data_IF_213350685503
#
_entry.id   IF_213350685503
#
_cell.length_a   1.000
_cell.length_b   1.000
_cell.length_c   1.000
_cell.angle_alpha   90.00
_cell.angle_beta   90.00
_cell.angle_gamma   90.00
#
_symmetry.space_group_name_H-M   'P 1'
#
loop_
_entity.id
_entity.type
_entity.pdbx_description
1 polymer ?
#
# COMPACT_ATOMS: atom_id res chain seq x y z
N UNK A 1 8.79 -32.73 9.53
CA UNK A 1 8.07 -32.60 10.31
C UNK A 1 6.94 -31.64 10.11
N UNK A 2 5.50 -32.14 11.38
CA UNK A 2 4.32 -31.32 10.91
C UNK A 2 4.21 -29.59 11.11
N UNK A 3 4.37 -28.32 10.25
CA UNK A 3 4.35 -27.42 10.87
C UNK A 3 3.78 -27.20 12.60
N UNK A 4 2.72 -27.73 13.18
CA UNK A 4 2.22 -27.27 14.60
C UNK A 4 2.89 -28.21 15.10
N UNK A 5 3.41 -29.41 14.61
CA UNK A 5 4.41 -30.18 15.96
C UNK A 5 5.91 -29.36 16.20
N UNK A 6 6.18 -28.27 14.63
CA UNK A 6 7.56 -28.21 14.99
C UNK A 6 7.20 -26.86 15.72
N UNK A 7 5.66 -25.82 15.79
CA UNK A 7 6.00 -24.92 16.73
C UNK A 7 5.93 -25.24 18.16
N UNK A 8 5.61 -26.03 18.50
CA UNK A 8 5.76 -27.07 19.71
C UNK A 8 7.27 -27.20 20.04
N UNK A 9 7.80 -27.90 19.52
CA UNK A 9 9.13 -28.29 19.31
C UNK A 9 10.13 -26.87 19.57
N UNK A 10 10.13 -25.99 18.85
CA UNK A 10 10.78 -24.71 19.27
C UNK A 10 10.26 -24.08 19.98
N UNK A 11 8.99 -24.09 20.91
CA UNK A 11 8.62 -23.30 22.59
C UNK A 11 9.21 -24.34 22.86
N UNK A 12 10.08 -25.58 23.19
CA UNK A 12 10.75 -26.35 24.10
C UNK A 12 11.97 -25.52 23.93
N UNK A 13 12.29 -25.37 22.98
CA UNK A 13 13.85 -24.54 22.72
C UNK A 13 13.79 -23.07 23.34
N UNK A 14 12.97 -22.72 23.22
CA UNK A 14 12.91 -20.97 23.93
C UNK A 14 12.50 -21.61 26.01
N UNK A 15 12.01 -22.47 26.37
CA UNK A 15 11.79 -22.97 27.45
C UNK A 15 13.59 -23.26 28.25
N UNK A 16 14.03 -24.18 27.26
CA UNK A 16 15.38 -24.05 27.34
C UNK A 16 16.16 -23.25 28.09
N UNK A 17 16.77 -21.98 26.82
CA UNK A 17 16.93 -21.07 26.51
C UNK A 17 16.62 -20.41 27.78
N UNK A 18 15.46 -20.28 28.34
CA UNK A 18 15.13 -19.13 29.44
C UNK A 18 15.28 -19.51 30.83
N UNK A 19 15.23 -21.13 31.15
CA UNK A 19 15.31 -21.52 32.61
C UNK A 19 17.15 -21.55 32.51
N UNK A 20 17.77 -21.88 31.49
CA UNK A 20 19.41 -21.69 31.85
C UNK A 20 19.85 -19.88 32.08
N UNK A 21 19.08 -18.79 30.83
CA UNK A 21 19.21 -17.65 31.60
C UNK A 21 18.71 -16.94 32.71
N UNK A 22 17.40 -18.12 33.62
CA UNK A 22 17.45 -17.77 35.05
C UNK A 22 18.58 -18.38 35.82
N UNK A 23 18.47 -19.99 35.44
CA UNK A 23 19.84 -20.15 36.74
C UNK A 23 20.81 -20.14 36.56
N UNK A 24 21.70 -19.15 35.36
CA UNK A 24 22.83 -18.90 35.21
C UNK A 24 22.67 -17.17 35.09
N UNK A 25 23.06 -16.64 36.45
CA UNK A 25 23.20 -14.82 36.26
C UNK A 25 24.36 -14.65 35.25
N UNK A 26 25.19 -15.46 34.68
CA UNK A 26 26.27 -15.02 33.74
C UNK A 26 25.26 -14.29 32.62
N UNK A 27 24.51 -14.44 31.99
CA UNK A 27 24.04 -13.47 30.66
C UNK A 27 23.50 -12.26 31.11
N UNK A 28 23.98 -11.90 29.92
CA UNK A 28 23.53 -10.44 29.62
C UNK A 28 22.71 -10.16 28.23
N UNK A 29 21.86 -9.64 28.49
CA UNK A 29 20.82 -9.01 27.29
C UNK A 29 21.67 -8.06 26.43
N UNK A 30 21.49 -7.91 25.16
CA UNK A 30 21.94 -6.97 24.46
C UNK A 30 21.56 -5.55 24.90
N UNK A 31 22.31 -4.22 24.80
CA UNK A 31 22.07 -3.12 25.47
C UNK A 31 20.63 -2.23 24.49
N UNK A 32 20.37 -3.13 23.77
CA UNK A 32 18.50 -2.72 23.04
C UNK A 32 17.92 -4.17 23.16
N UNK A 33 18.04 -4.66 23.92
CA UNK A 33 16.82 -5.71 24.32
C UNK A 33 16.63 -6.10 25.55
N UNK A 34 17.22 -5.46 26.40
CA UNK A 34 17.27 -5.78 28.22
C UNK A 34 15.98 -5.08 28.98
N UNK A 35 15.30 -3.81 28.63
CA UNK A 35 14.29 -3.63 29.04
C UNK A 35 13.01 -3.93 28.54
N UNK A 36 12.92 -5.27 27.33
CA UNK A 36 12.32 -5.81 27.50
C UNK A 36 12.48 -7.19 27.03
N UNK A 37 13.16 -8.11 27.66
CA UNK A 37 14.04 -9.39 27.98
C UNK A 37 14.29 -10.15 26.62
N UNK A 38 14.48 -9.46 25.36
CA UNK A 38 13.98 -9.81 24.43
C UNK A 38 15.27 -10.76 24.03
N UNK A 39 15.55 -11.98 24.32
CA UNK A 39 16.65 -13.15 23.61
C UNK A 39 16.74 -13.59 22.17
N UNK A 40 15.23 -13.75 22.11
CA UNK A 40 15.14 -14.64 20.56
C UNK A 40 14.08 -13.86 19.96
N UNK A 41 14.16 -14.45 18.23
CA UNK A 41 12.96 -14.04 17.99
C UNK A 41 13.71 -15.24 16.66
N UNK A 42 12.14 -15.88 16.14
CA UNK A 42 11.91 -16.93 15.45
C UNK A 42 10.63 -16.76 14.39
N UNK A 43 10.33 -17.23 13.39
CA UNK A 43 9.63 -17.32 11.77
C UNK A 43 9.99 -18.83 11.88
N UNK A 44 9.18 -20.11 11.89
CA UNK A 44 9.51 -21.30 11.64
C UNK A 44 11.05 -21.71 11.65
N UNK A 45 11.77 -22.19 10.87
CA UNK A 45 13.16 -22.55 10.86
C UNK A 45 14.40 -21.33 11.28
N UNK A 46 13.80 -20.44 11.02
CA UNK A 46 14.58 -19.28 10.87
C UNK A 46 15.01 -18.65 12.16
N UNK A 47 15.69 -18.58 12.81
CA UNK A 47 15.65 -18.30 14.13
C UNK A 47 16.93 -17.46 14.79
N UNK A 48 16.43 -16.23 15.29
CA UNK A 48 17.84 -14.96 15.95
C UNK A 48 18.14 -15.02 17.55
N UNK A 49 19.22 -15.21 17.56
CA UNK A 49 19.21 -15.17 18.91
C UNK A 49 20.33 -13.41 19.07
N UNK A 50 19.64 -13.17 20.66
CA UNK A 50 19.89 -11.88 20.79
C UNK A 50 20.85 -12.01 22.38
N UNK A 51 22.18 -11.74 22.42
CA UNK A 51 23.07 -11.57 23.59
C UNK A 51 23.93 -10.25 23.62
N UNK A 52 24.36 -9.40 24.60
CA UNK A 52 25.90 -9.07 24.30
C UNK A 52 26.28 -9.62 24.53
N UNK A 53 27.41 -9.15 23.41
CA UNK A 53 28.56 -9.88 22.68
C UNK A 53 29.79 -10.47 23.76
N UNK A 54 29.11 -11.25 24.73
CA UNK A 54 30.31 -11.81 25.56
C UNK A 54 30.24 -13.26 25.69
N UNK A 55 31.48 -13.89 26.11
CA UNK A 55 31.68 -15.28 25.67
C UNK A 55 30.56 -16.37 26.84
N UNK A 56 30.28 -15.72 27.47
CA UNK A 56 29.51 -16.25 28.75
C UNK A 56 27.51 -16.67 27.89
N UNK A 57 27.38 -15.40 27.39
CA UNK A 57 26.15 -15.56 27.06
C UNK A 57 25.65 -16.43 25.45
N UNK A 58 26.86 -16.46 25.13
CA UNK A 58 27.44 -17.13 23.87
C UNK A 58 27.42 -18.70 24.03
N UNK A 59 28.12 -18.80 24.53
CA UNK A 59 28.61 -20.62 25.73
C UNK A 59 26.81 -20.87 25.75
N UNK A 60 26.55 -19.96 26.77
CA UNK A 60 24.65 -20.47 27.09
C UNK A 60 23.97 -20.49 25.80
N UNK A 61 24.10 -20.32 25.46
CA UNK A 61 22.99 -20.36 24.26
C UNK A 61 23.19 -21.53 23.21
N UNK A 62 24.91 -21.25 23.26
CA UNK A 62 25.35 -23.18 22.51
C UNK A 62 25.47 -24.25 22.89
N UNK A 63 25.54 -23.73 24.85
CA UNK A 63 24.98 -25.35 25.42
C UNK A 63 23.57 -26.02 25.20
N UNK A 64 22.61 -24.73 25.08
CA UNK A 64 21.03 -25.00 25.15
C UNK A 64 20.92 -25.19 23.96
N UNK A 65 21.45 -24.72 22.68
CA UNK A 65 21.07 -24.95 21.04
C UNK A 65 21.62 -27.00 21.57
N UNK A 66 22.72 -27.38 22.34
CA UNK A 66 23.71 -28.84 22.13
C UNK A 66 22.16 -29.44 22.70
N UNK A 67 21.74 -28.81 23.77
CA UNK A 67 20.54 -30.16 24.71
C UNK A 67 19.52 -30.19 23.83
N UNK A 68 18.93 -29.12 22.96
CA UNK A 68 17.96 -28.96 22.48
C UNK A 68 17.89 -30.10 21.07
N UNK A 69 19.16 -29.90 20.51
CA UNK A 69 20.02 -30.82 19.83
C UNK A 69 19.16 -32.17 20.06
N UNK A 70 20.00 -33.07 20.89
CA UNK A 70 20.20 -34.21 21.80
C UNK A 70 18.58 -34.07 21.73
N UNK A 71 17.45 -33.71 22.06
CA UNK A 71 16.48 -34.16 22.91
C UNK A 71 15.65 -34.58 21.39
N UNK A 72 15.29 -33.16 20.35
CA UNK A 72 15.05 -33.82 19.16
C UNK A 72 15.39 -33.57 18.23
N UNK A 73 16.65 -34.04 18.20
CA UNK A 73 17.72 -34.55 16.72
C UNK A 73 17.63 -33.47 15.64
N UNK A 74 17.30 -32.40 16.16
CA UNK A 74 17.65 -30.71 15.42
C UNK A 74 19.00 -30.35 15.02
N UNK A 75 19.00 -30.23 14.09
CA UNK A 75 21.07 -29.61 14.45
C UNK A 75 20.57 -28.04 13.72
N UNK A 76 21.25 -27.28 14.37
CA UNK A 76 21.65 -25.66 13.86
C UNK A 76 22.21 -26.18 12.44
N UNK A 77 22.02 -24.79 11.85
CA UNK A 77 22.75 -25.58 10.44
C UNK A 77 23.93 -23.97 10.40
N UNK A 78 25.03 -24.18 11.10
CA UNK A 78 26.44 -23.21 11.15
C UNK A 78 26.93 -23.27 9.93
N UNK A 79 26.94 -23.80 8.86
CA UNK A 79 28.07 -23.78 7.68
C UNK A 79 27.77 -22.30 6.83
N UNK A 80 26.71 -21.24 7.33
CA UNK A 80 26.59 -20.04 7.26
C UNK A 80 27.34 -18.89 7.82
N UNK A 81 28.49 -18.87 7.52
CA UNK A 81 29.14 -17.58 8.12
C UNK A 81 28.01 -16.34 7.11
N UNK A 82 27.72 -15.58 7.76
CA UNK A 82 27.01 -14.80 7.06
C UNK A 82 27.35 -13.47 7.24
N UNK A 83 28.14 -12.78 6.00
CA UNK A 83 28.24 -10.76 6.39
C UNK A 83 27.29 -10.54 6.33
N UNK A 84 26.67 -9.60 7.12
CA UNK A 84 26.09 -8.47 6.63
C UNK A 84 25.85 -7.84 5.24
N UNK A 85 25.03 -7.63 4.01
CA UNK A 85 23.72 -7.84 4.38
C UNK A 85 22.87 -9.24 4.28
N UNK A 86 22.41 -9.74 5.67
CA UNK A 86 21.54 -11.37 5.82
C UNK A 86 20.38 -11.19 4.97
N UNK A 87 19.85 -12.21 4.41
CA UNK A 87 18.25 -11.88 4.23
C UNK A 87 17.78 -12.83 5.18
N UNK A 88 16.62 -12.23 6.29
CA UNK A 88 15.12 -13.02 6.66
C UNK A 88 14.13 -12.87 6.79
N UNK A 89 13.44 -13.87 6.13
CA UNK A 89 12.27 -14.12 5.23
C UNK A 89 12.21 -13.29 4.08
N UNK A 90 13.58 -13.39 3.34
CA UNK A 90 13.43 -12.98 1.73
C UNK A 90 13.86 -10.93 1.93
N UNK A 91 13.76 -10.24 2.77
CA UNK A 91 13.92 -9.50 3.24
C UNK A 91 14.95 -9.05 3.37
N UNK A 92 16.02 -7.82 3.23
CA UNK A 92 17.61 -7.68 3.73
C UNK A 92 17.22 -6.83 5.34
N UNK A 93 18.32 -7.62 5.72
CA UNK A 93 18.50 -6.73 7.21
C UNK A 93 19.56 -6.16 7.05
N UNK A 94 19.17 -4.57 7.12
CA UNK A 94 19.83 -3.30 6.91
C UNK A 94 20.07 -2.61 8.01
N UNK A 95 21.59 -1.83 8.49
CA UNK A 95 22.06 -0.88 9.10
C UNK A 95 21.92 0.38 8.34
N UNK A 96 21.51 0.35 6.72
CA UNK A 96 21.90 1.75 6.54
C UNK A 96 20.40 1.73 5.31
N UNK A 97 20.45 2.67 4.31
CA UNK A 97 19.56 3.07 3.25
C UNK A 97 19.35 1.84 2.32
N UNK A 98 18.04 1.51 2.17
CA UNK A 98 17.14 0.61 1.23
C UNK A 98 18.23 0.69 0.05
N UNK A 99 18.91 0.67 -0.81
CA UNK A 99 19.75 0.52 -1.97
C UNK A 99 18.82 0.15 -2.98
N UNK A 100 18.79 0.49 -4.19
CA UNK A 100 18.56 -0.27 -5.66
C UNK A 100 19.09 -1.66 -5.77
N UNK A 101 20.46 -1.95 -5.55
CA UNK A 101 20.90 -3.75 -5.26
C UNK A 101 20.27 -4.35 -4.49
N UNK A 102 19.61 -3.60 -3.43
CA UNK A 102 18.63 -4.74 -2.48
C UNK A 102 17.47 -4.89 -3.13
N UNK A 103 16.50 -4.22 -3.70
CA UNK A 103 15.84 -4.26 -4.03
C UNK A 103 15.33 -5.64 -5.26
N UNK A 104 17.08 -5.70 -5.76
CA UNK A 104 17.09 -6.59 -6.89
C UNK A 104 16.30 -8.11 -7.54
N UNK A 105 15.83 -8.51 -6.00
CA UNK A 105 15.14 -9.83 -6.24
C UNK A 105 13.47 -9.25 -6.27
N UNK A 106 13.00 -8.45 -5.81
CA UNK A 106 11.66 -8.23 -5.96
C UNK A 106 11.75 -7.41 -7.30
N UNK A 107 12.37 -6.82 -8.41
CA UNK A 107 12.35 -6.65 -9.38
C UNK A 107 12.37 -7.51 -10.66
N UNK A 108 13.29 -8.70 -10.11
CA UNK A 108 12.93 -9.63 -10.57
C UNK A 108 11.79 -11.00 -10.82
N UNK A 109 11.42 -10.67 -9.29
CA UNK A 109 10.04 -11.62 -9.28
C UNK A 109 8.74 -10.79 -9.70
N UNK A 110 9.23 -9.55 -9.88
CA UNK A 110 7.64 -8.77 -10.60
C UNK A 110 7.64 -9.53 -12.42
N UNK A 111 8.96 -10.48 -12.62
CA UNK A 111 8.40 -10.58 -14.23
C UNK A 111 7.34 -12.00 -14.25
N UNK A 112 7.42 -12.72 -13.13
CA UNK A 112 6.57 -13.68 -12.95
C UNK A 112 5.18 -13.91 -12.75
N UNK A 113 4.94 -13.26 -11.72
CA UNK A 113 4.05 -13.00 -10.50
C UNK A 113 3.47 -11.45 -9.77
N UNK A 114 2.92 -10.94 -10.59
CA UNK A 114 2.90 -9.26 -9.68
C UNK A 114 1.86 -9.40 -8.97
N UNK A 115 2.13 -8.23 -7.84
CA UNK A 115 1.35 -8.33 -6.54
C UNK A 115 2.29 -8.81 -5.14
N UNK A 116 2.27 -10.30 -4.64
CA UNK A 116 2.11 -10.48 -3.49
C UNK A 116 3.78 -10.20 -3.16
N UNK A 117 4.46 -10.08 -3.79
CA UNK A 117 5.63 -10.18 -3.18
C UNK A 117 6.57 -8.74 -3.23
N UNK A 118 5.63 -7.52 -4.24
CA UNK A 118 5.92 -5.73 -4.00
C UNK A 118 4.88 -5.64 -2.68
N UNK A 119 4.02 -6.18 -2.23
CA UNK A 119 3.18 -5.98 -1.42
C UNK A 119 3.59 -6.21 0.24
N UNK A 120 4.52 -7.36 0.16
CA UNK A 120 5.50 -7.88 1.26
C UNK A 120 6.35 -7.08 1.57
N UNK A 121 6.91 -6.20 0.33
CA UNK A 121 8.24 -5.80 0.53
C UNK A 121 7.57 -3.89 1.06
N UNK A 122 6.64 -3.51 0.40
CA UNK A 122 6.17 -2.52 0.37
C UNK A 122 5.36 -2.10 1.85
N UNK A 123 4.70 -3.59 2.76
CA UNK A 123 4.57 -3.58 3.88
C UNK A 123 5.83 -3.47 5.01
N UNK A 124 6.75 -3.76 5.01
CA UNK A 124 8.13 -4.15 5.39
C UNK A 124 8.74 -2.32 5.32
N UNK A 125 9.09 -2.12 4.15
CA UNK A 125 9.97 -0.61 4.27
C UNK A 125 9.31 0.33 2.92
N UNK A 126 10.07 1.46 3.55
CA UNK A 126 9.49 2.57 2.59
C UNK A 126 10.36 2.45 1.25
N UNK A 127 9.77 2.41 0.11
CA UNK A 127 10.84 1.83 -0.65
C UNK A 127 11.02 3.34 -1.33
N UNK A 128 12.34 3.22 -1.95
CA UNK A 128 13.27 4.41 -2.94
C UNK A 128 12.40 4.98 -3.56
N UNK A 129 12.07 5.24 -3.97
CA UNK A 129 11.54 6.83 -5.42
C UNK A 129 11.24 5.89 -6.85
N UNK A 130 12.99 5.76 -6.85
CA UNK A 130 13.56 4.92 -7.90
C UNK A 130 12.96 3.58 -8.35
N UNK A 131 13.08 3.34 -7.17
CA UNK A 131 12.82 1.45 -7.15
C UNK A 131 11.14 1.10 -7.53
N UNK A 132 10.31 2.57 -6.69
CA UNK A 132 8.92 2.39 -7.57
C UNK A 132 8.71 2.98 -8.65
N UNK A 133 9.36 3.79 -9.33
CA UNK A 133 9.56 4.38 -10.03
C UNK A 133 9.43 2.72 -11.71
N UNK A 134 10.86 2.49 -10.92
CA UNK A 134 11.49 0.75 -12.18
C UNK A 134 10.32 -0.01 -11.74
N UNK A 135 9.58 -0.33 -10.88
CA UNK A 135 8.31 -0.84 -11.03
C UNK A 135 6.95 -0.93 -11.68
N UNK A 136 6.63 0.63 -11.69
CA UNK A 136 5.98 1.42 -12.24
C UNK A 136 6.34 1.03 -13.52
N UNK A 137 7.67 1.60 -14.17
CA UNK A 137 7.85 1.46 -15.23
C UNK A 137 7.33 -0.35 -15.99
N UNK A 138 8.46 -1.36 -15.62
CA UNK A 138 7.66 -2.63 -15.83
C UNK A 138 6.40 -2.59 -15.63
N UNK A 139 5.62 -2.49 -14.63
CA UNK A 139 4.16 -2.82 -15.04
C UNK A 139 3.37 -2.15 -16.34
N UNK A 140 3.89 -0.76 -16.72
CA UNK A 140 3.31 -0.01 -17.55
C UNK A 140 3.46 -0.64 -19.17
N UNK A 141 4.95 -1.45 -19.22
CA UNK A 141 5.33 -1.83 -19.99
C UNK A 141 4.68 -3.12 -20.69
N UNK A 142 4.73 -4.10 -19.61
CA UNK A 142 3.68 -5.17 -19.33
C UNK A 142 1.98 -4.98 -19.55
N UNK A 143 1.38 -3.69 -19.33
CA UNK A 143 0.24 -3.39 -19.93
C UNK A 143 -0.31 -3.15 -21.23
N UNK A 144 1.05 -2.72 -21.41
CA UNK A 144 0.86 -2.10 -22.96
C UNK A 144 1.16 -2.97 -24.32
N UNK A 145 2.55 -3.61 -23.87
CA UNK A 145 3.01 -4.26 -24.80
C UNK A 145 3.05 -6.27 -24.46
N UNK A 146 2.76 -6.44 -23.70
CA UNK A 146 2.91 -7.94 -23.07
C UNK A 146 4.70 -8.17 -22.95
N UNK A 147 5.47 -7.55 -22.92
CA UNK A 147 6.70 -7.29 -22.74
C UNK A 147 7.68 -6.25 -22.30
N UNK A 148 9.07 -6.46 -22.00
CA UNK A 148 9.41 -5.24 -20.89
C UNK A 148 9.98 -4.29 -21.64
N UNK A 149 10.20 -4.22 -22.98
CA UNK A 149 10.57 -3.12 -23.58
C UNK A 149 9.93 -1.92 -23.50
N UNK A 150 10.66 -0.96 -23.83
CA UNK A 150 9.83 0.56 -23.59
C UNK A 150 8.77 0.56 -25.09
N UNK A 151 7.80 0.84 -24.62
CA UNK A 151 6.74 1.42 -25.83
C UNK A 151 5.86 2.56 -25.18
N UNK A 152 5.05 3.15 -26.30
CA UNK A 152 3.94 4.16 -26.33
C UNK A 152 3.25 3.65 -24.94
N UNK A 153 2.62 4.83 -24.23
CA UNK A 153 1.58 4.32 -23.57
C UNK A 153 0.01 5.14 -23.82
N UNK A 154 -1.40 4.73 -24.12
CA UNK A 154 -2.63 4.77 -24.80
C UNK A 154 -2.60 5.77 -23.67
N UNK A 155 -2.88 5.53 -22.60
CA UNK A 155 -3.37 6.43 -20.80
C UNK A 155 -2.39 6.40 -20.19
N UNK A 156 -2.54 7.69 -19.61
CA UNK A 156 -1.27 8.20 -18.52
C UNK A 156 -1.42 7.17 -17.09
N UNK A 157 0.01 6.94 -16.70
CA UNK A 157 -0.16 5.66 -15.29
C UNK A 157 -1.27 6.62 -14.42
N UNK A 158 -1.07 7.53 -14.39
CA UNK A 158 -2.08 8.13 -12.82
C UNK A 158 -3.40 7.71 -13.13
N UNK A 159 -4.06 7.86 -14.72
CA UNK A 159 -5.00 8.05 -14.67
C UNK A 159 -5.73 6.09 -15.01
N UNK A 160 -4.69 5.34 -15.20
CA UNK A 160 -4.37 3.58 -14.88
C UNK A 160 -5.00 3.55 -13.38
N UNK A 161 -4.33 3.84 -12.61
CA UNK A 161 -4.30 3.67 -11.22
C UNK A 161 -5.63 4.32 -10.35
N UNK A 162 -6.20 5.39 -11.55
CA UNK A 162 -7.97 5.79 -10.69
C UNK A 162 -8.75 4.58 -10.51
N UNK A 163 -9.62 4.48 -9.73
CA UNK A 163 -10.80 3.86 -9.36
C UNK A 163 -11.72 3.44 -10.61
N UNK A 164 -12.02 2.69 -11.03
CA UNK A 164 -12.86 2.35 -11.80
C UNK A 164 -14.34 3.26 -12.15
N UNK A 165 -15.45 3.54 -11.03
CA UNK A 165 -15.89 4.77 -10.44
C UNK A 165 -15.49 6.27 -11.22
N UNK A 166 -14.14 6.34 -11.17
CA UNK A 166 -13.51 7.59 -11.35
C UNK A 166 -12.51 7.30 -12.79
N UNK A 167 -13.02 6.94 -13.58
CA UNK A 167 -12.53 6.12 -15.09
C UNK A 167 -11.52 5.78 -15.11
N UNK A 168 -10.25 4.89 -14.29
CA UNK A 168 -9.64 4.26 -14.13
C UNK A 168 -10.03 2.88 -14.27
N UNK A 169 -8.89 2.24 -14.12
CA UNK A 169 -8.63 0.52 -14.40
C UNK A 169 -8.51 0.19 -12.39
N UNK A 170 -8.44 0.62 -11.97
CA UNK A 170 -8.45 0.33 -10.20
C UNK A 170 -6.72 -0.14 -9.69
N UNK A 171 -6.14 -0.54 -10.73
CA UNK A 171 -4.65 -0.79 -10.26
C UNK A 171 -4.04 0.16 -9.23
N UNK A 172 -3.91 -0.42 -8.19
CA UNK A 172 -3.20 0.27 -7.43
C UNK A 172 -1.84 1.54 -7.25
N UNK A 173 -1.61 2.42 -6.93
CA UNK A 173 -0.63 3.66 -7.06
C UNK A 173 0.14 3.04 -6.25
N UNK A 174 1.80 2.43 -6.65
CA UNK A 174 2.31 2.12 -5.68
C UNK A 174 2.93 2.64 -4.69
N UNK A 175 2.99 3.88 -5.01
CA UNK A 175 3.64 5.02 -4.22
C UNK A 175 2.58 5.08 -2.93
N UNK A 176 1.37 5.30 -3.15
CA UNK A 176 0.61 5.86 -2.31
C UNK A 176 0.47 4.31 -1.46
N UNK A 177 0.35 3.19 -2.15
CA UNK A 177 0.29 1.96 -1.08
C UNK A 177 1.22 1.52 -0.40
N UNK A 178 2.56 2.23 -0.94
CA UNK A 178 3.70 2.06 0.02
C UNK A 178 3.23 2.74 1.27
N UNK A 179 3.35 4.23 1.02
CA UNK A 179 2.33 5.16 2.34
C UNK A 179 1.38 4.54 3.29
N UNK A 180 0.54 3.77 2.53
CA UNK A 180 -0.93 3.34 2.99
C UNK A 180 -0.42 2.35 3.94
N UNK A 181 0.46 1.35 3.36
CA UNK A 181 0.90 0.51 4.39
C UNK A 181 1.49 0.66 5.45
N UNK A 182 2.55 1.63 5.28
CA UNK A 182 3.30 1.97 6.58
C UNK A 182 2.96 2.93 7.31
N UNK A 183 2.02 3.26 7.09
CA UNK A 183 1.00 4.20 7.98
C UNK A 183 0.51 3.06 8.85
N UNK A 184 0.04 2.15 9.16
CA UNK A 184 -0.36 0.77 9.21
C UNK A 184 0.80 1.18 10.93
N UNK A 185 1.96 1.04 10.53
CA UNK A 185 2.93 0.64 12.04
C UNK A 185 2.85 2.30 12.40
N UNK A 186 2.86 2.95 11.85
CA UNK A 186 2.91 4.52 12.47
C UNK A 186 1.50 4.52 13.33
N UNK A 187 0.60 3.93 12.49
CA UNK A 187 -0.89 4.20 13.88
C UNK A 187 -0.86 3.13 14.71
N UNK A 188 0.17 2.06 14.67
CA UNK A 188 0.61 1.26 16.11
C UNK A 188 1.21 2.07 16.68
N UNK A 189 1.87 2.88 16.55
CA UNK A 189 2.76 3.21 17.47
C UNK A 189 1.88 4.64 17.88
N UNK A 190 0.99 5.20 17.08
CA UNK A 190 0.34 6.68 17.25
C UNK A 190 -0.49 5.68 18.65
N UNK A 191 -1.55 4.73 18.09
CA UNK A 191 -2.46 4.04 18.92
C UNK A 191 -2.26 3.12 20.39
N UNK A 192 -0.65 3.22 20.83
CA UNK A 192 0.33 2.65 21.66
C UNK A 192 -0.01 0.76 21.59
N UNK A 193 -0.17 0.47 20.91
CA UNK A 193 -0.48 -0.78 20.57
C UNK A 193 0.94 -1.68 21.09
N UNK A 194 0.99 -1.66 23.14
CA UNK A 194 1.96 -2.55 22.99
C UNK A 194 2.02 -3.62 23.18
N UNK A 195 1.16 -4.69 23.03
CA UNK A 195 0.81 -5.82 22.64
C UNK A 195 2.00 -6.36 21.41
N UNK A 196 2.40 -5.66 20.74
CA UNK A 196 3.31 -5.86 19.48
C UNK A 196 5.48 -5.86 20.20
N UNK A 197 5.83 -6.65 19.98
CA UNK A 197 7.26 -6.97 20.36
C UNK A 197 7.65 -5.52 19.60
N UNK A 198 7.74 -5.19 18.58
CA UNK A 198 8.37 -3.92 18.08
C UNK A 198 7.73 -2.79 18.13
N UNK A 199 6.14 -2.65 18.71
CA UNK A 199 5.94 -1.19 18.85
C UNK A 199 6.53 -0.98 20.36
N UNK A 200 6.27 -1.91 21.32
CA UNK A 200 7.14 -1.96 22.63
C UNK A 200 8.43 -1.48 22.56
N UNK A 201 9.29 -1.98 21.98
CA UNK A 201 10.90 -2.10 21.63
C UNK A 201 10.82 -0.36 20.94
N UNK A 202 10.25 -0.04 20.34
CA UNK A 202 10.31 1.77 19.53
C UNK A 202 10.21 2.29 20.91
N UNK A 203 8.60 2.26 21.69
CA UNK A 203 8.67 3.12 23.26
C UNK A 203 9.61 2.81 24.12
N UNK A 204 10.46 1.54 24.49
CA UNK A 204 11.45 2.01 25.86
C UNK A 204 12.75 2.23 24.80
N UNK A 205 13.28 2.42 23.57
CA UNK A 205 14.50 2.34 23.02
C UNK A 205 14.78 4.03 22.00
N UNK A 206 13.12 4.05 21.64
CA UNK A 206 13.24 5.17 21.04
C UNK A 206 12.40 6.58 21.32
N UNK A 207 11.11 6.02 21.53
CA UNK A 207 10.08 7.10 21.94
C UNK A 207 10.64 7.78 23.57
N UNK A 208 10.98 6.65 23.79
CA UNK A 208 11.27 6.70 26.03
C UNK A 208 10.01 7.50 26.53
N UNK A 209 10.28 9.25 26.22
CA UNK A 209 9.14 10.16 27.31
C UNK A 209 8.58 10.78 26.35
N UNK A 210 9.27 10.61 24.89
CA UNK A 210 8.44 11.61 23.82
C UNK A 210 7.04 11.06 23.35
N UNK A 211 6.60 11.90 22.93
CA UNK A 211 5.11 11.87 21.50
C UNK A 211 5.88 10.90 20.39
N UNK A 212 5.18 10.43 19.72
CA UNK A 212 5.58 10.23 18.03
C UNK A 212 5.24 11.84 17.33
N UNK A 213 4.08 12.77 18.12
CA UNK A 213 4.32 13.58 17.17
C UNK A 213 5.38 14.77 17.16
N UNK A 214 5.99 14.82 18.26
CA UNK A 214 7.18 15.23 18.88
C UNK A 214 8.72 15.36 18.71
N UNK A 215 8.70 13.46 18.20
CA UNK A 215 10.50 13.28 18.26
C UNK A 215 10.86 13.69 17.06
N UNK A 216 11.81 14.12 16.67
CA UNK A 216 12.94 14.99 15.43
C UNK A 216 12.81 13.30 14.13
N UNK A 217 12.83 14.13 13.45
CA UNK A 217 12.69 13.44 12.29
C UNK A 217 14.31 13.09 11.25
N UNK A 218 15.29 14.37 12.18
CA UNK A 218 16.99 14.37 12.12
C UNK A 218 17.57 13.06 12.71
N UNK A 219 17.07 12.47 13.65
CA UNK A 219 17.49 11.69 14.32
C UNK A 219 16.91 9.98 13.96
N UNK A 220 18.11 8.78 14.26
CA UNK A 220 17.49 7.33 14.15
C UNK A 220 17.67 6.98 12.37
N UNK A 221 17.35 5.65 12.19
CA UNK A 221 17.75 5.19 10.79
C UNK A 221 17.05 5.95 9.93
N UNK A 222 17.33 5.39 8.25
CA UNK A 222 16.48 5.97 7.74
C UNK A 222 15.28 5.92 7.69
N UNK A 223 14.85 4.43 7.43
CA UNK A 223 13.55 3.97 7.85
C UNK A 223 12.55 4.96 8.72
N UNK A 224 13.33 4.68 10.45
CA UNK A 224 12.78 6.00 10.87
C UNK A 224 11.98 6.91 10.68
N UNK A 225 13.33 7.69 10.04
CA UNK A 225 13.02 8.93 9.48
C UNK A 225 12.08 9.26 8.59
N UNK A 226 11.87 8.18 8.13
CA UNK A 226 10.78 7.85 6.38
C UNK A 226 9.47 7.43 7.52
N UNK A 227 9.53 6.49 8.46
CA UNK A 227 8.28 6.64 9.23
C UNK A 227 7.50 7.83 9.66
N UNK A 228 8.42 8.40 10.27
CA UNK A 228 7.98 9.68 11.38
C UNK A 228 6.98 10.89 10.67
N UNK A 229 7.84 11.02 9.43
CA UNK A 229 7.67 11.95 7.89
C UNK A 229 5.76 11.37 8.06
N UNK A 230 5.60 10.61 7.56
CA UNK A 230 4.51 10.09 7.40
C UNK A 230 3.28 10.76 8.32
N UNK A 231 3.24 10.79 10.00
CA UNK A 231 2.89 11.35 10.77
C UNK A 231 1.87 13.23 10.12
N UNK A 232 2.59 13.72 9.10
CA UNK A 232 2.30 15.33 9.24
C UNK A 232 1.38 15.08 7.96
N UNK A 233 1.49 13.58 7.32
CA UNK A 233 0.05 13.63 6.11
C UNK A 233 -1.28 12.65 6.89
N UNK A 234 -0.79 12.36 8.30
CA UNK A 234 -2.24 11.40 8.91
C UNK A 234 -2.73 12.44 10.11
N UNK A 235 -1.90 13.24 11.04
CA UNK A 235 -2.17 14.38 11.33
C UNK A 235 -3.92 14.97 11.46
N UNK A 236 -4.23 15.25 9.97
CA UNK A 236 -5.63 15.84 9.88
C UNK A 236 -6.48 14.45 10.08
N UNK A 237 -6.49 13.51 10.06
CA UNK A 237 -7.56 12.12 10.18
C UNK A 237 -7.15 11.62 11.45
N UNK A 238 -6.82 12.47 12.74
CA UNK A 238 -6.09 11.65 13.92
C UNK A 238 -7.07 12.75 14.98
N UNK A 239 -7.71 12.22 15.71
CA UNK A 239 -8.78 13.26 17.20
C UNK A 239 -8.23 12.65 18.11
N UNK A 240 -7.79 13.03 18.75
CA UNK A 240 -7.97 12.37 20.71
C UNK A 240 -9.33 12.96 21.46
N UNK A 241 -9.71 12.39 21.96
CA UNK A 241 -10.86 12.52 22.50
C UNK A 241 -10.35 11.93 24.22
N UNK A 242 -10.64 13.25 25.11
CA UNK A 242 -9.69 13.10 26.13
C UNK A 242 -11.02 13.02 27.19
N UNK A 243 -10.43 11.44 28.21
CA UNK A 243 -11.12 10.86 29.20
C UNK A 243 -10.31 11.54 30.37
N UNK A 244 -9.78 10.56 30.93
CA UNK A 244 -8.87 10.56 32.28
C UNK A 244 -7.89 11.16 32.35
N UNK A 245 -7.00 11.28 31.16
CA UNK A 245 -5.71 12.20 31.23
C UNK A 245 -4.79 11.24 31.62
N UNK A 246 -5.13 10.03 31.49
CA UNK A 246 -3.75 9.41 32.48
C UNK A 246 -2.91 8.85 31.08
N UNK A 247 -3.16 8.70 29.85
CA UNK A 247 -2.49 8.11 28.55
C UNK A 247 -2.01 9.27 27.80
N UNK A 248 -2.28 10.52 28.03
CA UNK A 248 -1.56 11.59 26.85
C UNK A 248 -0.87 12.03 27.99
N UNK A 249 0.43 12.88 27.10
CA UNK A 249 1.18 13.74 27.30
C UNK A 249 0.70 15.08 27.10
N UNK A 250 0.58 16.03 28.25
CA UNK A 250 0.35 17.24 28.27
C UNK A 250 0.88 18.13 27.73
N UNK A 251 2.59 17.90 27.02
CA UNK A 251 3.14 18.67 25.95
C UNK A 251 2.66 18.16 24.86
N UNK A 252 3.01 16.78 24.63
CA UNK A 252 4.32 16.29 23.70
C UNK A 252 2.65 15.71 22.68
N UNK A 253 1.62 15.53 23.33
CA UNK A 253 0.23 15.33 22.81
C UNK A 253 -0.59 16.04 22.01
N UNK A 254 -0.92 15.85 20.53
CA UNK A 254 -1.93 17.32 20.13
C UNK A 254 -3.15 16.86 20.66
N UNK A 255 -3.87 16.95 21.36
CA UNK A 255 -4.61 17.30 22.05
C UNK A 255 -5.58 18.26 21.89
N UNK A 256 -5.18 19.36 22.27
CA UNK A 256 -4.92 20.84 22.23
C UNK A 256 -5.50 21.04 20.58
N UNK A 257 -6.48 22.28 20.26
CA UNK A 257 -6.66 22.63 18.96
C UNK A 257 -5.23 23.01 18.31
N UNK A 258 -4.39 23.38 19.08
CA UNK A 258 -3.28 24.16 18.74
C UNK A 258 -2.22 23.16 17.96
N UNK A 259 -2.48 21.97 18.72
CA UNK A 259 -1.69 20.34 18.40
C UNK A 259 -0.88 20.54 19.76
N UNK A 260 0.23 19.72 19.99
CA UNK A 260 1.10 19.35 20.73
C UNK A 260 1.61 20.85 21.72
N UNK A 261 1.09 21.00 22.69
CA UNK A 261 1.48 22.28 23.25
C UNK A 261 3.27 22.87 23.45
N UNK A 262 3.98 21.66 23.26
CA UNK A 262 5.29 22.02 23.28
C UNK A 262 5.83 23.20 22.10
N UNK A 263 5.16 22.66 21.13
CA UNK A 263 5.33 23.16 19.53
C UNK A 263 5.09 24.70 19.45
N UNK A 264 4.33 25.14 19.83
CA UNK A 264 3.58 26.63 20.30
C UNK A 264 4.03 27.26 21.49
N UNK A 265 4.20 26.43 22.41
CA UNK A 265 4.69 27.32 23.80
C UNK A 265 6.37 26.56 24.42
N UNK A 266 6.97 26.59 23.87
CA UNK A 266 8.42 25.64 24.54
C UNK A 266 8.62 26.23 25.52
N UNK A 267 8.60 27.11 26.21
CA UNK A 267 8.58 27.64 27.95
C UNK A 267 7.43 26.97 28.77
N UNK A 268 6.63 26.23 28.37
CA UNK A 268 4.83 26.63 29.04
C UNK A 268 5.55 25.25 29.97
N UNK A 269 6.06 24.20 30.33
CA UNK A 269 6.51 23.54 31.62
C UNK A 269 7.44 24.22 32.33
N UNK A 270 7.88 25.56 31.80
CA UNK A 270 8.44 26.71 33.13
C UNK A 270 7.74 27.30 33.56
N UNK A 271 6.99 27.77 32.94
CA UNK A 271 6.08 28.98 33.15
C UNK A 271 4.47 28.11 33.99
N UNK A 272 4.06 27.47 33.79
CA UNK A 272 3.30 26.25 34.69
C UNK A 272 3.76 25.26 35.67
N UNK A 273 5.16 25.82 35.98
CA UNK A 273 5.94 24.63 36.71
C UNK A 273 5.42 22.96 36.76
N UNK A 274 5.08 22.58 35.61
CA UNK A 274 4.74 21.11 35.40
C UNK A 274 5.95 20.19 34.90
N UNK A 275 5.94 19.18 35.01
CA UNK A 275 7.39 18.94 34.13
C UNK A 275 6.86 18.60 32.50
N UNK A 276 7.80 18.65 31.92
CA UNK A 276 8.03 18.21 30.35
C UNK A 276 7.39 16.62 30.13
N UNK A 277 7.09 15.75 31.14
CA UNK A 277 6.70 14.24 31.20
C UNK A 277 5.36 14.24 31.67
N UNK A 278 5.05 15.09 31.94
CA UNK A 278 3.63 15.73 32.97
C UNK A 278 2.36 14.70 31.82
N UNK A 279 1.98 13.92 32.50
CA UNK A 279 0.64 13.36 32.15
C UNK A 279 -0.60 14.18 31.77
N UNK A 280 -1.45 13.94 31.36
CA UNK A 280 -2.56 15.30 31.01
C UNK A 280 -3.44 15.16 32.10
N UNK A 281 -3.25 14.84 33.23
CA UNK A 281 -4.25 14.01 34.25
C UNK A 281 -3.68 15.65 35.38
N UNK A 282 -2.98 15.85 35.14
CA UNK A 282 -2.13 16.77 35.64
C UNK A 282 -2.86 17.88 36.17
N UNK A 283 -3.65 18.28 34.89
CA UNK A 283 -4.21 19.15 34.36
C UNK A 283 -6.41 18.98 34.38
N UNK A 284 -6.69 18.09 35.18
CA UNK A 284 -7.81 17.63 35.04
C UNK A 284 -8.00 17.29 36.38
N UNK A 285 -9.15 17.30 36.98
CA UNK A 285 -9.70 17.63 38.56
C UNK A 285 -11.10 17.25 38.25
N UNK A 286 -12.16 16.14 38.66
CA UNK A 286 -13.44 15.91 38.44
C UNK A 286 -14.38 16.11 37.22
N UNK A 287 -13.45 15.68 35.87
CA UNK A 287 -13.82 16.34 35.02
C UNK A 287 -14.03 17.44 34.52
N UNK A 288 -13.23 18.57 35.25
CA UNK A 288 -13.16 19.82 35.18
C UNK A 288 -11.35 20.14 34.59
N UNK A 289 -11.21 21.31 33.88
CA UNK A 289 -9.93 21.79 33.66
C UNK A 289 -9.36 22.56 35.00
N UNK A 290 -8.22 22.21 35.43
CA UNK A 290 -7.72 22.36 36.52
C UNK A 290 -6.06 22.64 36.17
N UNK A 291 -6.16 24.46 35.81
CA UNK A 291 -4.50 24.76 35.45
C UNK A 291 -3.90 25.25 36.86
N UNK A 292 -2.22 25.31 37.04
CA UNK A 292 -2.07 26.05 38.16
C UNK A 292 -1.74 27.65 37.66
N UNK A 293 -1.58 28.37 38.39
CA UNK A 293 -1.91 29.77 38.12
C UNK A 293 -1.16 30.20 37.08
N UNK A 294 -1.89 30.76 36.45
CA UNK A 294 -1.35 31.27 34.92
C UNK A 294 -1.14 32.49 34.99
N UNK A 295 0.41 33.13 35.13
CA UNK A 295 0.17 34.42 34.54
C UNK A 295 0.88 34.86 33.74
N UNK A 296 1.14 34.56 32.72
CA UNK A 296 1.77 34.83 31.50
C UNK A 296 0.82 34.53 30.07
N UNK A 297 0.52 35.43 29.12
CA UNK A 297 -0.08 35.96 28.28
C UNK A 297 -0.32 34.33 27.28
N UNK A 298 0.80 33.85 26.64
CA UNK A 298 1.41 32.33 26.33
C UNK A 298 0.02 31.30 27.03
N UNK A 299 -0.08 31.39 28.19
CA UNK A 299 -0.62 30.27 29.36
C UNK A 299 -2.12 30.79 28.82
N UNK A 300 -2.37 31.99 29.21
CA UNK A 300 -4.10 32.21 29.03
C UNK A 300 -4.30 31.82 27.22
N UNK A 301 -3.48 32.31 26.53
CA UNK A 301 -3.78 31.16 25.26
C UNK A 301 -4.19 29.59 25.16
N UNK A 302 -3.27 29.27 26.13
CA UNK A 302 -3.61 27.60 26.67
C UNK A 302 -5.01 27.18 26.96
N UNK A 303 -5.92 28.30 27.80
CA UNK A 303 -6.80 28.12 28.30
C UNK A 303 -8.03 28.47 27.65
N UNK A 304 -7.93 29.40 26.84
CA UNK A 304 -8.88 29.75 25.81
C UNK A 304 -9.69 28.85 25.23
N UNK A 305 -9.02 27.78 24.56
CA UNK A 305 -9.54 26.88 23.80
C UNK A 305 -9.66 25.16 24.20
N UNK A 306 -9.91 25.70 25.41
CA UNK A 306 -9.86 24.02 25.96
C UNK A 306 -10.70 22.89 25.61
N UNK A 307 -10.61 22.02 25.00
CA UNK A 307 -11.43 21.11 24.60
C UNK A 307 -12.40 20.27 25.66
N UNK A 308 -13.48 19.62 25.34
CA UNK A 308 -14.44 18.71 26.46
C UNK A 308 -14.02 17.77 26.83
N UNK A 309 -14.22 17.29 28.24
CA UNK A 309 -13.59 16.13 28.62
C UNK A 309 -14.83 15.20 28.69
N UNK A 310 -14.84 14.10 28.05
CA UNK A 310 -16.01 13.11 27.73
C UNK A 310 -15.96 12.19 29.09
N UNK A 311 -14.99 11.75 29.92
CA UNK A 311 -15.61 10.85 31.00
C UNK A 311 -14.51 9.37 30.84
N UNK A 312 -14.28 8.84 31.14
CA UNK A 312 -14.10 7.08 31.05
C UNK A 312 -12.12 7.12 30.34
N UNK A 313 -12.14 6.84 29.81
CA UNK A 313 -10.48 6.42 29.41
C UNK A 313 -10.24 7.23 28.02
N UNK A 314 -9.01 7.56 27.64
CA UNK A 314 -8.50 8.31 26.93
C UNK A 314 -8.60 7.11 25.43
N UNK A 315 -9.24 7.84 24.26
CA UNK A 315 -9.21 7.75 23.02
C UNK A 315 -8.61 7.92 22.19
N UNK A 316 -7.42 7.36 21.03
CA UNK A 316 -7.47 7.86 20.14
C UNK A 316 -8.26 7.18 18.63
N UNK A 317 -8.95 8.22 17.59
CA UNK A 317 -10.03 8.49 17.30
C UNK A 317 -9.46 8.86 15.68
N UNK A 318 -9.73 7.93 14.77
CA UNK A 318 -9.05 7.78 12.99
C UNK A 318 -10.90 8.75 12.68
N UNK A 319 -10.52 10.11 12.35
CA UNK A 319 -11.76 10.71 11.64
C UNK A 319 -11.56 10.87 9.74
N UNK A 320 -10.85 10.32 9.74
CA UNK A 320 -10.44 9.89 8.22
C UNK A 320 -11.72 8.64 7.81
N UNK A 321 -11.56 8.93 6.33
CA UNK A 321 -12.53 8.05 5.47
C UNK A 321 -12.73 6.84 6.10
N UNK A 322 -14.05 6.37 6.25
CA UNK A 322 -14.60 4.83 6.82
C UNK A 322 -14.48 4.76 8.30
N UNK A 323 -14.13 5.92 9.43
CA UNK A 323 -14.23 5.84 10.43
C UNK A 323 -13.73 4.99 11.12
N UNK A 324 -12.68 4.38 10.53
CA UNK A 324 -11.58 3.46 11.63
C UNK A 324 -10.65 3.62 10.82
N UNK A 325 -9.05 2.97 11.24
CA UNK A 325 -7.87 2.89 10.88
C UNK A 325 -7.97 1.55 9.52
N UNK A 326 -7.55 1.87 9.13
CA UNK A 326 -7.40 0.66 8.08
C UNK A 326 -6.30 1.22 7.15
N UNK A 327 -5.49 0.33 6.25
CA UNK A 327 -4.51 0.48 5.32
C UNK A 327 -5.30 1.06 4.23
N UNK A 328 -6.75 0.21 3.86
CA UNK A 328 -7.51 0.82 3.13
C UNK A 328 -7.89 2.74 3.19
N UNK A 329 -8.01 2.93 4.28
CA UNK A 329 -8.72 4.03 4.52
C UNK A 329 -7.63 5.15 4.59
N UNK A 330 -5.94 5.04 5.22
CA UNK A 330 -4.76 5.28 4.42
C UNK A 330 -4.35 5.79 2.93
N UNK A 331 -5.02 4.30 2.45
CA UNK A 331 -4.73 5.08 0.97
C UNK A 331 -5.75 6.22 0.50
N UNK A 332 -6.85 6.14 0.93
CA UNK A 332 -7.41 7.49 0.31
C UNK A 332 -7.23 8.56 0.56
N UNK A 333 -6.26 8.74 1.84
CA UNK A 333 -5.51 10.51 2.13
C UNK A 333 -4.19 10.56 1.40
N UNK A 334 -3.58 9.45 0.84
CA UNK A 334 -2.80 9.67 -0.02
C UNK A 334 -3.35 9.62 -1.78
N UNK A 335 -4.22 8.69 -2.14
CA UNK A 335 -5.09 9.10 -3.39
C UNK A 335 -6.81 9.44 -3.55
N UNK A 336 -6.93 10.56 -2.95
CA UNK A 336 -7.81 11.53 -2.64
C UNK A 336 -8.71 11.25 -3.89
N UNK A 337 -10.05 10.66 -3.40
CA UNK A 337 -11.46 10.38 -4.41
C UNK A 337 -11.54 11.37 -5.37
N UNK A 338 -11.36 11.24 -6.75
CA UNK A 338 -11.66 12.49 -7.76
C UNK A 338 -13.05 12.32 -8.25
N UNK A 339 -13.59 12.76 -9.14
CA UNK A 339 -14.67 12.95 -9.49
C UNK A 339 -15.31 11.63 -10.16
N UNK A 340 -16.55 11.27 -9.93
CA UNK A 340 -17.10 10.01 -10.37
C UNK A 340 -17.48 10.43 -11.78
N UNK A 341 -17.30 9.30 -12.96
CA UNK A 341 -17.86 8.86 -13.65
C UNK A 341 -19.09 8.22 -13.97
N UNK A 342 -20.10 8.12 -15.03
CA UNK A 342 -21.49 8.01 -15.08
C UNK A 342 -21.52 6.51 -15.76
N UNK A 343 -20.54 6.53 -16.49
CA UNK A 343 -20.36 5.33 -16.96
C UNK A 343 -19.72 3.95 -16.49
N UNK A 344 -18.73 4.46 -15.45
CA UNK A 344 -18.35 3.57 -14.64
C UNK A 344 -19.13 1.54 -14.53
N UNK A 345 -20.52 1.90 -13.87
CA UNK A 345 -21.09 0.73 -14.20
C UNK A 345 -21.27 -0.01 -15.13
N UNK A 346 -20.95 0.08 -16.71
CA UNK A 346 -20.09 -0.35 -18.04
C UNK A 346 -18.99 -1.35 -17.75
N UNK A 347 -18.30 -0.76 -17.36
CA UNK A 347 -16.88 -1.58 -16.75
C UNK A 347 -17.28 -2.89 -15.16
N UNK A 348 -17.92 -2.72 -14.49
CA UNK A 348 -18.55 -3.39 -13.26
C UNK A 348 -19.73 -4.09 -13.53
N UNK A 349 -18.80 -5.44 -12.71
CA UNK A 349 -19.95 -6.47 -13.27
C UNK A 349 -20.46 -7.08 -14.47
N UNK A 350 -20.26 -6.55 -15.56
CA UNK A 350 -21.06 -7.06 -17.05
C UNK A 350 -20.08 -7.59 -17.73
N UNK A 351 -18.89 -7.31 -17.39
CA UNK A 351 -18.26 -8.22 -18.73
C UNK A 351 -16.74 -8.89 -17.17
N UNK A 352 -16.82 -10.76 -17.01
CA UNK A 352 -16.00 -11.25 -17.08
C UNK A 352 -14.82 -11.40 -17.21
N UNK A 353 -14.76 -11.08 -19.13
CA UNK A 353 -14.01 -11.03 -20.02
C UNK A 353 -12.56 -10.28 -19.73
N UNK A 354 -11.45 -10.05 -18.90
CA UNK A 354 -10.38 -9.26 -18.71
C UNK A 354 -10.34 -8.28 -20.06
N UNK A 355 -9.98 -9.26 -21.14
CA UNK A 355 -9.81 -8.42 -22.19
C UNK A 355 -10.82 -7.35 -22.90
N UNK A 356 -11.66 -7.81 -22.79
CA UNK A 356 -13.20 -6.97 -23.71
C UNK A 356 -13.26 -5.98 -22.61
N UNK A 357 -13.21 -6.38 -20.76
CA UNK A 357 -13.66 -4.57 -20.10
C UNK A 357 -12.09 -3.72 -20.81
N UNK A 358 -10.75 -4.25 -20.69
CA UNK A 358 -9.93 -2.96 -21.10
C UNK A 358 -9.64 -2.37 -22.76
N UNK A 359 -10.36 -3.42 -23.28
CA UNK A 359 -10.78 -2.49 -25.03
C UNK A 359 -12.34 -1.70 -24.71
N UNK A 360 -13.00 -1.58 -24.21
CA UNK A 360 -14.19 -0.85 -24.03
C UNK A 360 -13.67 0.33 -22.95
N UNK A 361 -12.74 0.10 -22.07
CA UNK A 361 -12.24 0.93 -21.31
C UNK A 361 -11.43 2.14 -22.14
N UNK A 362 -10.59 1.31 -22.77
CA UNK A 362 -9.95 2.63 -24.18
C UNK A 362 -10.72 3.02 -25.12
N UNK A 363 -12.12 2.14 -25.96
CA UNK A 363 -13.15 2.73 -26.48
C UNK A 363 -13.46 3.87 -25.67
N UNK A 364 -14.03 3.69 -24.58
CA UNK A 364 -15.26 4.82 -24.08
C UNK A 364 -13.92 6.29 -23.69
N UNK A 365 -12.68 6.50 -23.52
CA UNK A 365 -11.93 7.33 -23.39
C UNK A 365 -11.21 7.56 -24.84
N UNK A 366 -11.34 7.19 -25.71
CA UNK A 366 -11.49 7.76 -27.82
C UNK A 366 -9.59 7.08 -27.85
N UNK A 367 -9.03 6.07 -26.47
CA UNK A 367 -7.95 5.78 -27.21
C UNK A 367 -7.45 4.27 -27.83
N UNK A 368 -8.53 3.92 -28.82
CA UNK A 368 -7.93 2.93 -29.40
C UNK A 368 -7.19 3.63 -30.42
N UNK A 369 -6.50 2.10 -31.39
CA UNK A 369 -5.33 2.95 -32.05
C UNK A 369 -6.21 3.18 -33.51
N UNK A 370 -6.45 4.45 -33.70
CA UNK A 370 -6.87 4.88 -34.90
C UNK A 370 -6.23 6.01 -36.07
N UNK A 371 -6.20 5.73 -37.17
CA UNK A 371 -5.72 6.49 -38.03
C UNK A 371 -6.05 8.34 -37.60
N UNK A 372 -6.60 8.70 -36.90
CA UNK A 372 -6.66 9.98 -36.67
C UNK A 372 -5.84 10.49 -35.69
N UNK A 373 -4.77 9.14 -35.10
CA UNK A 373 -3.79 10.21 -34.04
C UNK A 373 -2.37 10.58 -34.70
N UNK A 374 -2.03 11.35 -34.05
CA UNK A 374 -0.63 11.71 -35.13
C UNK A 374 0.56 11.02 -35.36
N UNK A 375 0.44 9.64 -34.57
CA UNK A 375 1.84 8.35 -34.51
C UNK A 375 1.36 7.69 -35.63
N UNK A 376 0.31 7.70 -36.51
CA UNK A 376 -0.57 6.77 -37.08
C UNK A 376 -1.07 7.75 -38.85
N UNK A 377 -0.78 8.89 -38.63
CA UNK A 377 -0.90 9.60 -39.61
C UNK A 377 -0.15 8.99 -40.84
N UNK A 378 0.88 8.49 -40.87
CA UNK A 378 1.92 7.89 -41.91
C UNK A 378 0.85 6.58 -42.87
N UNK A 379 -0.39 6.42 -42.12
CA UNK A 379 -0.62 4.85 -42.94
C UNK A 379 -1.65 5.70 -44.21
N UNK A 380 -1.54 6.95 -44.10
CA UNK A 380 -2.83 7.89 -45.32
C UNK A 380 -4.21 7.71 -44.44
N UNK A 381 -4.88 8.61 -45.45
CA UNK A 381 -6.21 8.95 -45.18
C UNK A 381 -7.77 7.57 -45.27
N UNK A 382 -6.99 6.54 -46.29
CA UNK A 382 -8.16 5.39 -46.50
C UNK A 382 -8.13 4.64 -45.67
N UNK A 383 -9.55 4.49 -45.39
CA UNK A 383 -10.17 3.22 -44.14
C UNK A 383 -9.92 2.21 -45.00
N UNK A 384 -9.36 1.23 -44.14
CA UNK A 384 -8.68 -0.14 -44.42
C UNK A 384 -9.74 -0.73 -44.98
N UNK A 385 -11.10 -0.79 -44.21
CA UNK A 385 -12.46 -1.75 -43.91
C UNK A 385 -13.63 -0.91 -45.38
N UNK A 386 -13.32 0.50 -45.30
CA UNK A 386 -14.74 0.61 -46.23
C UNK A 386 -13.84 0.76 -47.47
N UNK A 387 -12.80 1.38 -47.65
CA UNK A 387 -12.04 1.25 -48.84
C UNK A 387 -12.04 2.94 -49.34
N UNK A 388 -12.85 3.95 -48.29
CA UNK A 388 -13.31 5.53 -49.02
C UNK A 388 -11.95 5.96 -48.43
N UNK A 389 -11.79 7.31 -48.97
CA UNK A 389 -10.99 8.20 -48.61
C UNK A 389 -11.27 8.83 -47.25
N UNK A 390 -11.80 8.29 -46.46
CA UNK A 390 -12.34 9.16 -45.52
C UNK A 390 -10.92 8.60 -43.72
N UNK A 391 -10.55 9.37 -43.28
CA UNK A 391 -9.92 9.00 -42.30
C UNK A 391 -10.57 8.60 -41.31
N UNK A 392 -9.58 7.12 -41.01
CA UNK A 392 -10.21 6.62 -39.50
C UNK A 392 -10.32 6.97 -38.33
N UNK A 393 -11.49 7.27 -37.70
CA UNK A 393 -11.60 7.35 -36.35
C UNK A 393 -12.40 6.82 -35.74
N UNK A 394 -12.80 7.28 -34.49
CA UNK A 394 -13.68 6.36 -33.71
C UNK A 394 -15.00 6.32 -34.19
N UNK A 395 -15.84 7.98 -34.84
CA UNK A 395 -16.65 8.07 -35.70
C UNK A 395 -16.88 7.25 -36.77
N UNK A 396 -16.01 6.86 -37.39
CA UNK A 396 -16.04 6.25 -38.39
C UNK A 396 -16.04 4.91 -38.35
N UNK A 397 -15.27 4.35 -37.86
CA UNK A 397 -14.99 3.09 -37.62
C UNK A 397 -17.07 2.14 -36.85
N UNK A 398 -16.96 2.79 -35.92
CA UNK A 398 -17.66 2.34 -35.33
C UNK A 398 -19.77 3.68 -36.11
N UNK A 399 -19.94 3.89 -36.50
CA UNK A 399 -21.11 5.17 -36.63
C UNK A 399 -21.06 5.57 -38.46
N UNK A 400 -20.06 5.12 -39.66
CA UNK A 400 -20.18 5.86 -40.62
C UNK A 400 -19.47 4.99 -41.87
N UNK A 401 -18.56 3.74 -41.03
CA UNK A 401 -17.80 3.15 -42.22
C UNK A 401 -19.36 2.24 -42.86
N UNK A 402 -19.18 2.25 -43.88
CA UNK A 402 -20.31 1.52 -45.10
C UNK A 402 -20.23 0.23 -44.39
N UNK A 403 -18.73 -0.31 -44.32
CA UNK A 403 -18.60 -1.50 -44.16
C UNK A 403 -18.72 -2.19 -42.74
N UNK A 404 -18.80 -1.42 -41.66
CA UNK A 404 -19.02 -1.73 -40.14
C UNK A 404 -20.22 -1.73 -39.73
N UNK A 405 -21.53 -0.79 -40.41
CA UNK A 405 -22.67 -0.46 -40.59
C UNK A 405 -23.62 -2.11 -41.44
N UNK A 406 -22.81 -2.86 -42.56
CA UNK A 406 -23.52 -3.90 -42.91
C UNK A 406 -22.96 -4.94 -41.67
N UNK A 407 -22.00 -5.21 -41.18
CA UNK A 407 -21.81 -5.85 -40.08
C UNK A 407 -22.60 -5.92 -39.13
N UNK A 408 -22.68 -4.58 -38.49
CA UNK A 408 -23.60 -4.57 -37.08
C UNK A 408 -25.11 -4.65 -37.79
N UNK A 409 -25.66 -4.81 -38.63
CA UNK A 409 -26.87 -4.82 -38.79
C UNK A 409 -27.23 -6.26 -39.66
N UNK A 410 -26.42 -7.10 -40.09
CA UNK A 410 -26.24 -8.55 -40.11
C UNK A 410 -26.33 -9.15 -38.72
N UNK A 411 -25.62 -8.80 -37.67
CA UNK A 411 -25.47 -9.01 -36.09
C UNK A 411 -26.96 -8.75 -35.54
N UNK A 412 -27.48 -7.52 -35.70
CA UNK A 412 -28.30 -7.13 -34.99
C UNK A 412 -30.21 -7.93 -35.72
N UNK A 413 -29.82 -8.45 -36.83
CA UNK A 413 -30.56 -9.55 -37.89
C UNK A 413 -30.49 -11.18 -36.41
N UNK A 414 -29.25 -11.53 -36.43
CA UNK A 414 -28.86 -12.79 -35.53
C UNK A 414 -29.60 -13.01 -34.28
N UNK A 415 -29.21 -11.59 -33.48
CA UNK A 415 -29.47 -11.87 -31.76
C UNK A 415 -30.44 -10.91 -31.45
N UNK A 416 -31.50 -10.28 -32.68
CA UNK A 416 -32.62 -9.88 -31.84
C UNK A 416 -32.41 -8.46 -31.01
N UNK A 417 -31.07 -7.87 -31.16
CA UNK A 417 -30.89 -6.98 -30.10
C UNK A 417 -30.98 -5.66 -30.51
N UNK A 418 -31.97 -4.22 -30.44
CA UNK A 418 -31.74 -3.09 -30.58
C UNK A 418 -31.06 -1.89 -30.24
N UNK A 419 -30.03 -1.57 -30.77
CA UNK A 419 -29.32 -0.42 -30.38
C UNK A 419 -29.21 0.83 -31.04
N UNK A 420 -29.47 2.15 -30.12
CA UNK A 420 -29.47 3.31 -30.59
C UNK A 420 -28.81 3.58 -31.81
N UNK A 421 -28.89 3.49 -32.63
CA UNK A 421 -27.74 4.34 -34.27
C UNK A 421 -27.18 5.88 -33.65
N UNK A 422 -26.20 6.59 -33.08
CA UNK A 422 -26.57 7.71 -33.07
C UNK A 422 -24.78 7.85 -32.37
N UNK A 423 -24.39 8.68 -31.98
CA UNK A 423 -22.99 9.20 -31.69
C UNK A 423 -22.35 8.50 -30.39
N UNK A 424 -20.97 8.02 -30.32
CA UNK A 424 -20.11 7.89 -29.18
C UNK A 424 -20.53 8.12 -27.96
N UNK A 425 -20.98 9.34 -27.36
CA UNK A 425 -21.61 9.84 -25.86
C UNK A 425 -23.02 9.75 -25.61
N UNK A 426 -23.89 9.77 -26.71
CA UNK A 426 -24.98 9.20 -26.47
C UNK A 426 -25.18 7.92 -26.12
N UNK A 427 -24.61 6.99 -26.81
CA UNK A 427 -24.42 5.59 -26.82
C UNK A 427 -23.51 5.12 -25.55
N UNK A 428 -22.70 5.58 -24.75
CA UNK A 428 -22.20 5.48 -23.86
C UNK A 428 -23.05 5.77 -22.43
N UNK A 429 -23.67 6.86 -22.92
CA UNK A 429 -24.86 7.70 -21.72
C UNK A 429 -26.56 6.55 -21.72
N UNK A 430 -26.96 5.95 -23.11
CA UNK A 430 -27.73 5.09 -23.01
C UNK A 430 -27.29 4.11 -22.14
N UNK A 431 -26.29 3.13 -22.46
CA UNK A 431 -25.80 1.83 -22.10
C UNK A 431 -25.57 1.90 -20.48
N UNK A 432 -24.52 2.69 -19.96
CA UNK A 432 -24.60 3.36 -18.73
C UNK A 432 -25.39 3.04 -17.81
N UNK A 433 -27.17 3.85 -18.49
CA UNK A 433 -28.51 3.55 -17.86
C UNK A 433 -29.46 2.66 -18.08
N UNK A 434 -28.79 1.76 -18.99
CA UNK A 434 -29.76 0.60 -19.37
C UNK A 434 -29.15 -0.72 -18.64
N UNK A 435 -27.78 -0.81 -18.74
CA UNK A 435 -27.08 -2.00 -17.41
C UNK A 435 -26.96 -2.17 -16.62
N UNK A 436 -27.37 -0.69 -15.61
CA UNK A 436 -26.96 -0.41 -14.90
C UNK A 436 -27.42 -1.38 -13.67
N UNK A 437 -26.68 -2.52 -12.82
CA UNK A 437 -27.33 -3.49 -11.85
C UNK A 437 -27.84 -4.72 -11.86
N UNK A 438 -27.98 -5.00 -13.67
CA UNK A 438 -28.37 -6.06 -13.99
C UNK A 438 -27.32 -7.29 -14.27
N UNK A 439 -27.43 -8.14 -13.64
CA UNK A 439 -26.63 -9.28 -13.99
C UNK A 439 -27.15 -9.61 -15.40
N UNK A 440 -25.69 -9.98 -15.73
CA UNK A 440 -25.42 -10.25 -17.39
C UNK A 440 -25.82 -11.58 -17.81
N UNK A 441 -26.76 -12.44 -17.15
CA UNK A 441 -27.25 -14.15 -16.77
C UNK A 441 -28.29 -13.66 -18.21
N UNK A 442 -28.53 -12.86 -18.25
CA UNK A 442 -30.41 -12.88 -19.00
C UNK A 442 -29.86 -12.54 -21.19
N UNK A 443 -28.99 -12.58 -21.30
CA UNK A 443 -29.13 -12.16 -22.84
C UNK A 443 -27.47 -12.48 -23.35
N UNK A 444 -27.62 -13.41 -24.26
CA UNK A 444 -26.34 -13.65 -25.43
C UNK A 444 -25.89 -12.49 -26.09
N UNK A 445 -25.39 -11.07 -25.32
CA UNK A 445 -25.25 -10.16 -26.16
C UNK A 445 -23.43 -9.75 -25.93
N UNK A 446 -23.43 -10.28 -25.16
CA UNK A 446 -21.43 -10.49 -24.31
C UNK A 446 -20.93 -10.46 -25.63
N UNK A 447 -21.31 -11.21 -26.91
CA UNK A 447 -20.37 -10.55 -27.78
C UNK A 447 -20.68 -9.40 -28.86
N UNK A 448 -20.88 -8.45 -28.40
CA UNK A 448 -21.71 -7.42 -29.55
C UNK A 448 -20.24 -6.41 -30.08
N UNK A 449 -19.61 -5.95 -28.99
CA UNK A 449 -18.28 -4.93 -29.24
C UNK A 449 -17.55 -5.98 -30.13
N UNK A 450 -17.37 -6.77 -29.82
CA UNK A 450 -16.32 -7.51 -29.93
C UNK A 450 -16.26 -8.14 -31.80
N UNK A 451 -16.96 -8.37 -32.19
CA UNK A 451 -16.81 -9.19 -33.66
C UNK A 451 -16.50 -7.91 -34.68
N UNK A 452 -16.88 -6.80 -34.14
CA UNK A 452 -16.66 -5.47 -35.07
C UNK A 452 -15.15 -5.13 -34.60
N UNK A 453 -14.69 -5.35 -33.74
CA UNK A 453 -13.16 -4.74 -33.48
C UNK A 453 -12.12 -6.16 -33.72
N UNK A 454 -12.88 -7.41 -33.70
CA UNK A 454 -11.72 -9.01 -34.01
C UNK A 454 -11.59 -8.59 -35.77
N UNK A 455 -12.89 -8.18 -36.32
CA UNK A 455 -13.26 -8.47 -37.65
C UNK A 455 -12.41 -7.30 -38.57
N UNK A 456 -12.84 -6.03 -37.72
CA UNK A 456 -12.34 -4.76 -38.07
C UNK A 456 -10.30 -3.99 -37.97
N UNK A 457 -10.13 -4.52 -36.84
CA UNK A 457 -8.86 -4.20 -36.02
C UNK A 457 -7.58 -5.17 -36.01
N UNK A 458 -8.19 -6.35 -36.25
CA UNK A 458 -7.20 -7.85 -35.90
C UNK A 458 -6.36 -7.61 -36.57
N UNK A 459 -6.02 -6.85 -37.70
CA UNK A 459 -5.15 -7.27 -38.61
C UNK A 459 -3.50 -6.61 -38.18
N UNK A 460 -4.10 -5.35 -37.38
CA UNK A 460 -2.92 -3.99 -37.78
C UNK A 460 -2.47 -3.82 -36.09
N UNK A 461 -3.34 -4.17 -35.03
CA UNK A 461 -2.77 -4.09 -33.92
C UNK A 461 -2.26 -4.89 -32.79
N UNK A 462 -2.44 -6.28 -33.11
CA UNK A 462 -2.01 -7.49 -32.11
C UNK A 462 -0.91 -7.93 -33.44
N UNK A 463 0.36 -7.71 -33.33
CA UNK A 463 1.41 -8.25 -33.79
C UNK A 463 1.82 -9.17 -32.47
N UNK A 464 0.99 -10.19 -32.37
CA UNK A 464 0.97 -12.07 -32.14
C UNK A 464 0.79 -12.49 -33.17
N UNK A 465 2.45 -12.81 -33.92
CA UNK A 465 2.93 -13.30 -34.97
C UNK A 465 2.66 -14.79 -34.44
N UNK A 466 1.49 -15.48 -34.72
CA UNK A 466 1.56 -16.89 -34.83
C UNK A 466 2.02 -17.06 -36.55
N UNK A 467 3.45 -16.80 -37.09
CA UNK A 467 3.30 -17.30 -38.07
C UNK A 467 3.24 -18.95 -38.24
N UNK A 468 2.52 -19.37 -39.55
CA UNK A 468 2.33 -21.20 -39.63
C UNK A 468 3.70 -20.77 -40.56
N UNK A 469 4.33 -21.47 -39.89
CA UNK A 469 5.45 -22.33 -40.55
C UNK A 469 5.27 -22.99 -41.91
N UNK A 470 5.93 -22.41 -42.92
CA UNK A 470 5.95 -23.16 -43.94
C UNK A 470 4.80 -22.74 -45.62
N UNK A 471 5.50 -21.85 -45.79
CA UNK A 471 5.19 -22.12 -47.60
C UNK A 471 6.53 -21.66 -48.51
N UNK A 472 7.43 -22.25 -48.52
CA UNK A 472 8.35 -22.15 -49.87
C UNK A 472 7.56 -22.24 -50.90
N UNK A 473 7.79 -21.62 -51.82
CA UNK A 473 7.86 -21.16 -53.72
C UNK A 473 8.32 -20.05 -54.12
N UNK A 474 9.47 -20.82 -54.54
CA UNK A 474 10.03 -19.88 -56.01
C UNK A 474 10.08 -17.93 -55.69
#
# INVERSE_FOLDING_TARGET
MSPFLFVLVMEVLTLILLQRIEQNGGFSYHWRCDRIQLFQLGFADDLLLFSKADPNSVRLFKEGLTVFAELSGLQANLQREGHLPLRYLGLPLLASRLSVADCRPILQKIERVFGVGTVYWAMAFILPKHVIKEIEKRLRNFLWKGSIETGYAKVSWKQVCRPVNEGGLGIRDIHALNKSLMSRHLWRLIAQERSSIWVNWIFHYRLQHYSVWTISTRSGTWGWRKLIRLRDSLRPCITYRIGDGTSFSLWHDPWHARGALISHFPLGPQHTSLPTTAPLCMVILEESWNWPSVTNMESIDITHELPTIHGGPDRILWTGPQGSFSAAAAYTVFCPPGPTVGWSSLLGGTFKIPRHRFILWLAILGRLSTMDKPWLQHLGPTCVLCQEDVMESHEHLFFMCSYATRCILAIRRVVSFHWPYSSWPTVIRWASVRWRGKHVVVRRTELFWLPLYTTCGGSAIFGFSNTPRGLRRT
#
